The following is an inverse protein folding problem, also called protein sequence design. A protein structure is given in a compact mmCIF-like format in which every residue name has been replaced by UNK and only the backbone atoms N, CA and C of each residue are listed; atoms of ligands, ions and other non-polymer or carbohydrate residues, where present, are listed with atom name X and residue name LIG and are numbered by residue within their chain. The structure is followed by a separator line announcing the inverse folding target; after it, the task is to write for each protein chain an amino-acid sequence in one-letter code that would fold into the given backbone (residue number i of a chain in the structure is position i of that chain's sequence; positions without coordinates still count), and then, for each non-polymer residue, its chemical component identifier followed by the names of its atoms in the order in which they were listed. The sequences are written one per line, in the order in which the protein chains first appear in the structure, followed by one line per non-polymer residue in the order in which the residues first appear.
data_IF_917586378311
#
_entry.id   IF_917586378311
#
_cell.length_a   1.000
_cell.length_b   1.000
_cell.length_c   1.000
_cell.angle_alpha   90.00
_cell.angle_beta   90.00
_cell.angle_gamma   90.00
#
_symmetry.space_group_name_H-M   'P 1'
#
loop_
_entity.id
_entity.type
_entity.pdbx_description
1 polymer ?
#
# COMPACT_ATOMS: atom_id res chain seq x y z
N UNK A 1 1.54 -44.36 64.49
CA UNK A 1 1.68 -44.45 62.72
C UNK A 1 0.29 -45.91 62.47
N UNK A 2 -0.74 -45.01 62.07
CA UNK A 2 -2.07 -45.72 61.41
C UNK A 2 -3.05 -44.30 61.28
N UNK A 3 -2.53 -43.78 59.80
CA UNK A 3 -2.94 -43.85 58.05
C UNK A 3 -4.14 -44.53 57.97
N UNK A 4 -4.94 -42.66 57.79
CA UNK A 4 -5.96 -42.27 56.28
C UNK A 4 -6.30 -43.46 55.51
N UNK A 5 -7.56 -44.06 56.29
CA UNK A 5 -8.10 -45.01 55.45
C UNK A 5 -9.62 -44.07 55.58
N UNK A 6 -10.00 -43.33 55.90
CA UNK A 6 -11.55 -42.74 56.57
C UNK A 6 -12.00 -41.66 54.92
N UNK A 7 -11.02 -41.41 54.36
CA UNK A 7 -11.11 -40.27 53.59
C UNK A 7 -11.69 -40.24 51.81
N UNK A 8 -11.21 -41.95 51.75
CA UNK A 8 -11.20 -42.44 50.26
C UNK A 8 -12.70 -43.30 49.75
N UNK A 9 -13.71 -43.79 51.04
CA UNK A 9 -14.89 -44.32 50.90
C UNK A 9 -15.92 -43.16 50.31
N UNK A 10 -15.73 -42.25 50.47
CA UNK A 10 -17.15 -40.92 50.49
C UNK A 10 -16.80 -40.69 49.29
N UNK A 11 -15.27 -40.52 48.70
CA UNK A 11 -15.35 -39.96 47.45
C UNK A 11 -15.19 -40.87 46.61
N UNK A 12 -15.34 -42.30 46.72
CA UNK A 12 -15.76 -43.27 45.70
C UNK A 12 -16.97 -43.58 45.41
N UNK A 13 -17.85 -43.49 46.86
CA UNK A 13 -18.81 -43.40 46.63
C UNK A 13 -19.64 -41.66 46.15
N UNK A 14 -19.32 -40.97 46.24
CA UNK A 14 -19.37 -39.62 45.46
C UNK A 14 -19.85 -39.94 43.85
N UNK A 15 -18.33 -40.26 43.74
CA UNK A 15 -17.70 -40.11 42.12
C UNK A 15 -18.97 -41.73 41.75
N UNK A 16 -19.43 -42.48 42.00
CA UNK A 16 -20.29 -43.85 41.70
C UNK A 16 -21.67 -42.97 42.08
N UNK A 17 -21.84 -41.91 42.66
CA UNK A 17 -23.73 -41.59 42.59
C UNK A 17 -23.51 -40.37 41.34
N UNK A 18 -22.52 -39.85 41.21
CA UNK A 18 -22.14 -38.69 40.32
C UNK A 18 -22.01 -39.67 38.70
N UNK A 19 -21.43 -41.00 38.85
CA UNK A 19 -21.74 -41.61 37.12
C UNK A 19 -22.62 -42.28 36.96
N UNK A 20 -23.46 -42.71 38.12
CA UNK A 20 -24.88 -43.02 37.73
C UNK A 20 -25.76 -42.13 37.58
N UNK A 21 -25.75 -40.62 37.92
CA UNK A 21 -26.57 -39.82 38.14
C UNK A 21 -26.06 -38.88 36.51
N UNK A 22 -24.59 -39.19 35.93
CA UNK A 22 -24.39 -38.99 34.86
C UNK A 22 -24.84 -39.99 33.59
N UNK A 23 -25.36 -40.62 33.88
CA UNK A 23 -25.40 -42.35 32.75
C UNK A 23 -26.87 -42.04 32.92
N UNK A 24 -27.60 -41.42 33.96
CA UNK A 24 -29.46 -41.04 34.00
C UNK A 24 -29.72 -40.38 32.35
N UNK A 25 -28.51 -38.89 32.88
CA UNK A 25 -29.06 -37.78 32.51
C UNK A 25 -28.22 -38.62 30.78
N UNK A 26 -27.17 -38.96 30.21
CA UNK A 26 -27.36 -39.47 28.97
C UNK A 26 -28.37 -40.79 28.29
N UNK A 27 -29.07 -41.55 29.32
CA UNK A 27 -29.62 -42.16 28.65
C UNK A 27 -31.65 -41.63 28.79
N UNK A 28 -31.50 -40.44 28.75
CA UNK A 28 -32.48 -39.54 28.84
C UNK A 28 -32.90 -39.31 27.65
N UNK A 29 -34.17 -40.19 26.71
CA UNK A 29 -34.09 -39.25 25.37
C UNK A 29 -33.83 -37.89 24.96
N UNK A 30 -33.21 -38.11 23.78
CA UNK A 30 -32.57 -36.69 23.42
C UNK A 30 -33.83 -35.67 22.77
N UNK A 31 -34.75 -35.86 22.58
CA UNK A 31 -36.13 -35.88 21.86
C UNK A 31 -36.37 -33.74 22.22
N UNK A 32 -35.80 -33.63 23.23
CA UNK A 32 -35.88 -32.07 24.08
C UNK A 32 -34.49 -31.40 23.64
N UNK A 33 -33.41 -31.85 23.63
CA UNK A 33 -32.48 -31.23 23.44
C UNK A 33 -31.77 -30.25 22.55
N UNK A 34 -32.34 -30.57 21.47
CA UNK A 34 -31.96 -29.70 19.97
C UNK A 34 -32.95 -29.35 19.17
N UNK A 35 -33.62 -28.53 19.12
CA UNK A 35 -34.73 -27.82 18.43
C UNK A 35 -33.98 -27.49 16.53
N UNK A 36 -32.73 -27.94 16.69
CA UNK A 36 -32.01 -27.56 15.63
C UNK A 36 -31.67 -28.79 14.35
N UNK A 37 -32.45 -30.51 15.48
CA UNK A 37 -32.05 -31.88 14.74
C UNK A 37 -32.78 -31.94 13.16
N UNK A 38 -31.83 -31.99 12.41
CA UNK A 38 -32.58 -32.10 10.95
C UNK A 38 -33.23 -33.40 10.86
N UNK A 39 -33.02 -34.45 11.41
CA UNK A 39 -34.08 -35.19 11.69
C UNK A 39 -35.47 -34.95 11.86
N UNK A 40 -36.07 -34.08 12.46
CA UNK A 40 -37.25 -33.59 13.35
C UNK A 40 -37.77 -32.75 12.20
N UNK A 41 -39.05 -32.71 11.91
CA UNK A 41 -39.56 -31.96 11.10
C UNK A 41 -40.14 -30.67 12.05
N UNK A 42 -39.85 -30.68 13.11
CA UNK A 42 -39.99 -29.11 13.27
C UNK A 42 -38.89 -27.88 13.79
N UNK A 43 -37.51 -29.18 13.03
CA UNK A 43 -36.74 -28.31 13.00
C UNK A 43 -36.49 -27.04 11.96
N UNK A 44 -37.44 -27.53 10.94
CA UNK A 44 -37.65 -26.69 9.85
C UNK A 44 -38.48 -25.57 9.94
N UNK A 45 -39.28 -25.43 11.13
CA UNK A 45 -40.09 -24.32 11.72
C UNK A 45 -39.02 -23.48 12.72
N UNK A 46 -38.29 -23.78 13.49
CA UNK A 46 -37.22 -23.25 14.11
C UNK A 46 -36.17 -22.49 12.57
N UNK A 47 -36.11 -22.79 12.25
CA UNK A 47 -35.13 -22.76 11.16
C UNK A 47 -35.87 -21.25 10.47
N UNK A 48 -37.05 -21.33 10.23
CA UNK A 48 -38.02 -20.63 9.51
C UNK A 48 -38.17 -19.02 10.38
N UNK A 49 -38.81 -19.79 11.77
CA UNK A 49 -38.79 -18.51 12.65
C UNK A 49 -37.21 -17.57 12.97
N UNK A 50 -36.38 -18.47 12.85
CA UNK A 50 -35.09 -17.43 12.74
C UNK A 50 -34.36 -16.50 11.86
N UNK A 51 -35.16 -16.99 10.67
CA UNK A 51 -35.04 -16.31 9.17
C UNK A 51 -35.78 -15.17 8.99
N UNK A 52 -37.01 -15.57 9.76
CA UNK A 52 -37.84 -14.05 9.58
C UNK A 52 -36.97 -12.85 10.53
N UNK A 53 -36.42 -13.35 11.56
CA UNK A 53 -35.44 -12.32 12.44
C UNK A 53 -34.46 -11.63 11.78
N UNK A 54 -33.62 -12.53 10.55
CA UNK A 54 -32.73 -11.80 9.60
C UNK A 54 -33.20 -12.08 8.38
N UNK A 55 -34.44 -11.56 7.80
CA UNK A 55 -35.45 -10.75 6.93
C UNK A 55 -35.07 -9.08 7.57
N UNK A 56 -33.68 -8.80 7.91
CA UNK A 56 -33.13 -7.39 7.27
C UNK A 56 -34.34 -7.19 6.12
N UNK A 57 -34.81 -5.80 6.05
CA UNK A 57 -35.96 -5.43 4.93
C UNK A 57 -34.32 -5.35 4.00
N UNK A 58 -34.04 -6.35 3.47
CA UNK A 58 -33.25 -6.22 1.86
C UNK A 58 -33.33 -4.93 1.34
N UNK A 59 -32.91 -3.78 1.03
CA UNK A 59 -33.82 -2.94 0.42
C UNK A 59 -34.00 -3.45 -0.93
N UNK A 60 -35.37 -3.72 -1.39
CA UNK A 60 -35.81 -4.03 -2.46
C UNK A 60 -35.74 -3.38 -3.37
N UNK A 61 -34.75 -2.03 -3.27
CA UNK A 61 -34.62 -1.10 -4.01
C UNK A 61 -33.06 -1.35 -4.41
N UNK A 62 -33.03 -3.05 -5.70
CA UNK A 62 -31.88 -2.75 -6.14
C UNK A 62 -31.52 -1.44 -6.91
N UNK A 63 -32.76 -0.95 -7.48
CA UNK A 63 -32.30 0.43 -8.41
C UNK A 63 -31.47 1.26 -7.53
N UNK A 64 -31.86 1.53 -6.38
CA UNK A 64 -31.44 2.80 -4.89
C UNK A 64 -29.80 2.17 -4.82
N UNK A 65 -29.61 0.78 -4.80
CA UNK A 65 -28.19 0.21 -4.45
C UNK A 65 -27.15 0.35 -6.10
N UNK A 66 -28.14 0.19 -7.26
CA UNK A 66 -27.18 0.34 -8.32
C UNK A 66 -27.05 1.74 -8.74
N UNK A 67 -28.02 2.56 -8.44
CA UNK A 67 -27.67 4.19 -8.32
C UNK A 67 -26.01 4.81 -7.78
N UNK A 68 -26.21 4.36 -6.31
CA UNK A 68 -25.61 4.64 -4.87
C UNK A 68 -23.97 3.99 -5.52
N UNK A 69 -24.12 2.61 -6.40
CA UNK A 69 -22.94 2.41 -6.44
C UNK A 69 -22.39 2.72 -7.57
N UNK A 70 -22.71 3.23 -8.48
CA UNK A 70 -22.51 3.76 -10.19
C UNK A 70 -21.87 5.44 -9.53
N UNK A 71 -22.55 5.84 -8.36
CA UNK A 71 -21.93 7.31 -7.98
C UNK A 71 -21.14 7.32 -7.49
N UNK A 72 -20.92 6.18 -6.92
CA UNK A 72 -19.26 5.75 -5.47
C UNK A 72 -18.33 5.13 -6.93
N UNK A 73 -18.93 4.79 -7.93
CA UNK A 73 -17.71 4.28 -8.72
C UNK A 73 -17.20 5.78 -9.51
N UNK A 74 -18.05 6.36 -10.07
CA UNK A 74 -17.88 7.82 -10.56
C UNK A 74 -17.27 8.40 -10.38
N UNK A 75 -17.33 8.54 -8.83
CA UNK A 75 -16.59 9.31 -7.96
C UNK A 75 -15.44 9.17 -7.76
N UNK A 76 -15.12 7.67 -7.40
CA UNK A 76 -13.88 7.15 -7.12
C UNK A 76 -12.68 7.06 -9.08
N UNK A 77 -13.82 7.21 -10.10
CA UNK A 77 -12.80 7.10 -11.18
C UNK A 77 -12.47 8.61 -11.36
N UNK A 78 -13.31 9.50 -11.07
CA UNK A 78 -13.05 11.50 -10.70
C UNK A 78 -11.72 11.54 -9.78
N UNK A 79 -11.40 11.06 -8.50
CA UNK A 79 -10.47 11.08 -7.85
C UNK A 79 -9.11 10.81 -8.21
N UNK A 80 -9.62 9.22 -9.37
CA UNK A 80 -8.46 8.49 -9.62
C UNK A 80 -7.90 9.80 -11.12
N UNK A 81 -8.11 10.03 -11.93
CA UNK A 81 -8.37 10.93 -13.08
C UNK A 81 -7.78 12.25 -12.61
N UNK A 82 -8.04 12.80 -11.20
CA UNK A 82 -7.51 14.23 -11.13
C UNK A 82 -6.23 14.03 -10.40
N UNK A 83 -6.22 12.79 -9.66
CA UNK A 83 -5.19 12.21 -8.79
C UNK A 83 -3.63 12.49 -10.37
N UNK A 84 -4.09 11.67 -11.45
CA UNK A 84 -3.13 11.57 -12.27
C UNK A 84 -2.97 12.68 -12.87
N UNK A 85 -3.97 14.04 -13.02
CA UNK A 85 -3.41 14.72 -13.07
C UNK A 85 -2.34 15.50 -12.33
N UNK A 86 -3.05 15.88 -11.02
CA UNK A 86 -2.15 17.04 -10.17
C UNK A 86 -1.48 16.34 -9.85
N UNK A 87 -1.23 15.19 -9.77
CA UNK A 87 0.59 14.86 -9.54
C UNK A 87 1.34 15.21 -11.25
N UNK A 88 1.46 15.23 -12.30
CA UNK A 88 1.44 15.82 -13.75
C UNK A 88 1.68 17.59 -13.45
N UNK A 89 0.43 17.76 -13.62
CA UNK A 89 1.10 19.18 -13.20
C UNK A 89 1.98 19.87 -12.17
N UNK A 90 1.90 19.44 -11.00
CA UNK A 90 2.15 19.53 -9.75
C UNK A 90 4.51 19.36 -9.99
N UNK A 91 4.03 18.26 -10.58
CA UNK A 91 5.93 18.19 -10.68
C UNK A 91 6.86 18.59 -12.01
N UNK A 92 5.61 18.97 -13.54
CA UNK A 92 6.90 19.77 -13.67
C UNK A 92 6.77 21.18 -13.52
N UNK A 93 5.06 21.65 -12.40
CA UNK A 93 5.81 23.40 -12.00
C UNK A 93 6.57 23.09 -10.99
N UNK A 94 6.76 22.31 -10.29
CA UNK A 94 7.73 21.95 -9.07
C UNK A 94 9.54 22.12 -9.86
N UNK A 95 9.30 21.17 -10.57
CA UNK A 95 11.04 21.31 -11.39
C UNK A 95 11.21 22.34 -12.09
N UNK A 96 10.32 22.98 -13.28
CA UNK A 96 10.34 24.42 -13.50
C UNK A 96 10.54 25.45 -12.73
N UNK A 97 10.42 25.01 -11.07
CA UNK A 97 10.92 26.00 -10.56
C UNK A 97 11.99 25.98 -9.94
N UNK A 98 11.98 25.02 -9.54
CA UNK A 98 13.60 24.38 -9.50
C UNK A 98 15.07 24.62 -10.00
N UNK A 99 14.91 24.56 -11.61
CA UNK A 99 15.55 24.40 -12.77
C UNK A 99 15.61 25.21 -13.96
N UNK A 100 14.33 25.77 -13.71
CA UNK A 100 13.45 26.86 -15.24
C UNK A 100 14.70 27.60 -15.47
N UNK A 101 15.77 27.97 -14.49
CA UNK A 101 16.94 29.14 -14.93
C UNK A 101 18.36 28.38 -15.83
N UNK A 102 18.34 27.11 -15.32
CA UNK A 102 20.03 26.49 -15.78
C UNK A 102 19.07 25.18 -16.68
N UNK A 103 18.27 24.66 -16.96
CA UNK A 103 17.39 23.51 -18.42
C UNK A 103 16.54 24.47 -19.13
N UNK A 104 16.67 23.95 -20.33
CA UNK A 104 15.95 24.04 -21.09
C UNK A 104 14.34 23.30 -20.71
N UNK A 105 13.24 23.71 -21.03
CA UNK A 105 11.94 23.52 -20.74
C UNK A 105 11.72 22.40 -21.39
N UNK A 106 12.39 21.90 -22.56
CA UNK A 106 11.66 20.76 -23.14
C UNK A 106 12.54 19.38 -22.45
N UNK A 107 13.63 20.00 -21.97
CA UNK A 107 14.42 18.85 -20.96
C UNK A 107 14.36 18.50 -20.02
N UNK A 108 13.28 19.46 -19.26
CA UNK A 108 12.63 19.32 -18.04
C UNK A 108 11.40 18.35 -18.13
N UNK A 109 10.31 18.47 -19.25
CA UNK A 109 9.44 17.61 -19.76
C UNK A 109 9.69 16.45 -19.53
N UNK A 110 10.45 16.13 -21.28
CA UNK A 110 11.23 14.57 -21.08
C UNK A 110 11.98 13.80 -19.94
N UNK A 111 12.13 14.55 -18.97
CA UNK A 111 12.82 14.10 -17.50
C UNK A 111 10.99 13.65 -16.45
N UNK A 112 10.61 14.77 -16.51
CA UNK A 112 9.35 14.55 -15.73
C UNK A 112 8.63 13.29 -16.66
N UNK A 113 8.13 13.01 -17.65
CA UNK A 113 7.96 12.28 -18.65
C UNK A 113 8.38 10.62 -18.38
N UNK A 114 9.84 10.65 -18.28
CA UNK A 114 10.18 9.89 -18.25
C UNK A 114 10.25 9.32 -16.15
N UNK A 115 10.68 9.72 -15.54
CA UNK A 115 10.27 9.66 -14.08
C UNK A 115 8.86 9.00 -14.33
N UNK A 116 7.91 9.40 -14.40
CA UNK A 116 6.91 8.63 -14.11
C UNK A 116 6.81 7.08 -14.79
N UNK A 117 7.45 7.03 -16.03
CA UNK A 117 7.26 5.88 -16.88
C UNK A 117 7.60 4.71 -15.78
N UNK A 118 9.13 5.31 -15.26
CA UNK A 118 10.70 4.45 -14.77
C UNK A 118 10.04 4.36 -13.38
N UNK A 119 8.98 5.07 -12.78
CA UNK A 119 8.80 5.20 -11.58
C UNK A 119 7.77 3.76 -10.89
N UNK A 120 7.38 3.92 -11.95
CA UNK A 120 6.48 2.52 -12.43
C UNK A 120 7.48 0.85 -12.36
N UNK A 121 8.40 1.22 -12.73
CA UNK A 121 9.25 -0.21 -12.72
C UNK A 121 10.34 -0.74 -11.69
N UNK A 122 10.10 -1.74 -11.50
CA UNK A 122 10.59 -2.62 -10.38
C UNK A 122 12.39 -1.75 -10.16
N UNK A 123 12.85 -1.32 -11.20
CA UNK A 123 13.88 -1.24 -11.24
C UNK A 123 15.13 -0.23 -10.04
N UNK A 124 15.89 -0.65 -9.68
CA UNK A 124 16.93 0.19 -8.67
C UNK A 124 17.13 1.51 -9.07
N UNK A 125 16.87 2.49 -8.10
CA UNK A 125 16.96 3.91 -8.32
C UNK A 125 18.01 4.28 -9.38
N UNK A 126 19.19 4.40 -8.80
CA UNK A 126 20.24 4.05 -9.90
C UNK A 126 20.04 3.81 -10.92
N UNK A 127 19.35 2.49 -11.84
CA UNK A 127 19.12 2.32 -13.13
C UNK A 127 17.74 2.93 -13.43
N UNK A 128 16.89 3.63 -12.42
CA UNK A 128 15.55 4.34 -12.72
C UNK A 128 16.44 5.86 -13.25
N UNK A 129 17.38 6.52 -13.18
CA UNK A 129 18.03 7.70 -12.75
C UNK A 129 18.89 7.74 -14.55
N UNK A 130 19.11 6.82 -14.81
CA UNK A 130 20.00 6.25 -15.93
C UNK A 130 18.95 6.42 -17.31
N UNK A 131 18.02 5.42 -17.08
CA UNK A 131 17.00 5.06 -18.44
C UNK A 131 16.07 6.36 -18.06
N UNK A 132 16.09 7.55 -17.14
CA UNK A 132 15.41 9.19 -17.47
C UNK A 132 16.26 9.58 -18.19
N UNK A 133 17.79 9.95 -18.17
CA UNK A 133 18.52 10.47 -18.82
C UNK A 133 18.90 10.28 -20.13
N UNK A 134 19.60 8.91 -20.45
CA UNK A 134 19.85 8.67 -21.35
C UNK A 134 19.28 8.71 -23.44
N UNK A 135 17.46 9.01 -23.17
CA UNK A 135 17.40 9.71 -24.89
C UNK A 135 17.60 10.84 -24.41
N UNK A 136 18.42 12.08 -23.38
CA UNK A 136 18.78 13.16 -23.78
C UNK A 136 20.21 13.12 -24.12
N UNK A 137 21.03 11.91 -23.70
CA UNK A 137 22.38 12.49 -23.85
C UNK A 137 22.71 11.19 -24.62
N UNK A 138 22.65 11.44 -25.88
CA UNK A 138 22.66 10.16 -26.96
C UNK A 138 24.24 9.67 -26.80
N UNK A 139 25.25 10.59 -27.01
CA UNK A 139 26.59 10.47 -26.51
C UNK A 139 26.86 9.68 -25.54
N UNK A 140 26.45 9.30 -24.44
CA UNK A 140 26.83 8.47 -23.20
C UNK A 140 26.42 6.77 -23.03
N UNK A 141 27.64 6.59 -22.46
CA UNK A 141 27.15 5.05 -22.55
C UNK A 141 25.99 4.43 -21.28
N UNK A 142 25.15 3.67 -20.91
CA UNK A 142 24.45 3.42 -20.11
C UNK A 142 25.50 3.21 -18.77
N UNK A 143 26.80 2.44 -18.64
CA UNK A 143 27.63 2.25 -18.01
C UNK A 143 28.26 3.41 -17.73
N UNK A 144 28.26 4.57 -18.34
CA UNK A 144 29.28 5.63 -17.96
C UNK A 144 28.09 6.52 -16.74
N UNK A 145 26.94 6.45 -17.46
CA UNK A 145 26.11 7.25 -16.79
C UNK A 145 25.67 6.24 -15.25
N UNK A 146 25.71 5.31 -15.31
CA UNK A 146 25.50 4.45 -14.04
C UNK A 146 26.49 4.74 -13.20
N UNK A 147 27.96 5.48 -13.46
CA UNK A 147 29.10 5.70 -12.45
C UNK A 147 28.65 7.17 -11.71
N UNK A 148 27.92 8.06 -12.32
CA UNK A 148 27.26 9.34 -12.13
C UNK A 148 25.85 9.03 -11.43
N UNK A 149 25.04 7.93 -11.41
CA UNK A 149 23.62 7.55 -10.78
C UNK A 149 24.10 7.22 -9.26
N UNK A 150 25.16 5.94 -9.21
CA UNK A 150 25.59 5.81 -7.88
C UNK A 150 25.65 6.21 -6.64
N UNK A 151 26.16 7.58 -6.60
CA UNK A 151 26.45 8.35 -5.92
C UNK A 151 25.08 9.03 -4.84
N UNK A 152 24.11 9.14 -6.36
CA UNK A 152 22.95 9.39 -5.89
C UNK A 152 22.03 8.18 -5.15
N UNK A 153 21.64 7.08 -5.85
CA UNK A 153 20.94 5.96 -5.05
C UNK A 153 21.91 5.35 -4.31
N UNK A 154 22.64 5.23 -4.08
CA UNK A 154 23.19 5.01 -2.55
C UNK A 154 24.29 5.85 -1.58
N UNK A 155 23.44 6.63 -0.73
CA UNK A 155 24.57 7.57 -0.09
C UNK A 155 24.85 6.47 1.39
N UNK A 156 25.89 5.78 1.25
CA UNK A 156 26.77 5.23 2.09
C UNK A 156 27.06 6.10 3.40
N UNK A 157 27.16 6.78 3.73
CA UNK A 157 27.94 7.54 4.84
C UNK A 157 27.01 8.91 4.92
N UNK A 158 25.99 8.58 6.31
CA UNK A 158 24.75 9.25 6.56
C UNK A 158 23.80 10.14 6.15
N UNK A 159 22.54 10.56 6.40
CA UNK A 159 21.94 11.40 6.48
C UNK A 159 22.40 12.78 6.78
N UNK A 160 23.32 13.19 6.47
CA UNK A 160 23.50 14.50 6.17
C UNK A 160 23.74 15.43 4.64
N UNK A 161 22.38 16.06 4.86
CA UNK A 161 22.25 17.29 3.76
C UNK A 161 22.62 16.62 2.59
N UNK A 162 21.83 16.12 1.93
CA UNK A 162 21.74 16.22 0.52
C UNK A 162 20.46 17.01 0.12
N UNK A 163 21.23 18.33 0.76
CA UNK A 163 20.39 19.79 0.84
C UNK A 163 21.93 21.14 1.23
N UNK A 164 22.71 20.48 1.52
CA UNK A 164 23.32 21.54 1.32
C UNK A 164 25.23 20.83 1.44
N UNK A 165 25.90 21.39 0.79
CA UNK A 165 27.44 22.11 0.76
C UNK A 165 28.93 21.03 0.82
N UNK A 166 28.23 19.94 -0.15
CA UNK A 166 29.70 19.38 -0.24
C UNK A 166 30.43 19.04 -1.31
N UNK A 167 29.29 19.13 -2.62
CA UNK A 167 29.76 19.78 -3.92
C UNK A 167 29.40 20.49 -4.62
N UNK A 168 29.46 22.00 -3.81
CA UNK A 168 28.67 23.62 -4.52
C UNK A 168 30.32 23.69 -5.06
N UNK A 169 30.61 23.33 -5.68
CA UNK A 169 31.26 23.78 -7.26
C UNK A 169 30.38 24.74 -7.84
N UNK A 170 30.05 25.71 -7.31
CA UNK A 170 29.02 27.18 -8.11
C UNK A 170 28.55 26.20 -9.44
N UNK A 171 27.07 25.63 -9.20
CA UNK A 171 26.17 25.79 -10.38
C UNK A 171 24.88 26.62 -9.76
N UNK A 172 25.74 27.99 -9.67
CA UNK A 172 24.68 29.54 -9.64
C UNK A 172 24.54 29.60 -11.28
N UNK A 173 23.86 29.42 -11.41
CA UNK A 173 23.23 30.81 -12.74
C UNK A 173 23.95 30.80 -13.87
N UNK A 174 24.84 29.35 -14.22
CA UNK A 174 25.20 29.36 -15.95
C UNK A 174 24.22 29.05 -16.50
N UNK A 175 24.54 29.53 -17.60
CA UNK A 175 23.69 29.07 -19.00
C UNK A 175 23.91 27.21 -18.96
N UNK A 176 22.82 27.00 -19.74
CA UNK A 176 23.19 25.67 -19.99
C UNK A 176 23.96 25.42 -21.18
N UNK A 177 24.07 25.93 -21.78
CA UNK A 177 24.90 26.17 -22.93
C UNK A 177 26.42 26.62 -22.25
N UNK A 178 26.94 26.80 -21.38
CA UNK A 178 28.22 27.57 -21.14
C UNK A 178 28.66 26.03 -19.78
N UNK A 179 27.91 25.14 -19.91
CA UNK A 179 28.25 24.24 -18.76
C UNK A 179 28.93 22.78 -19.75
N UNK A 180 30.14 22.47 -19.19
CA UNK A 180 30.63 21.33 -19.52
C UNK A 180 29.54 20.08 -19.57
N UNK A 181 30.17 18.98 -20.36
CA UNK A 181 29.40 17.97 -20.74
C UNK A 181 29.43 17.40 -19.81
N UNK A 182 30.52 17.38 -18.56
CA UNK A 182 30.06 16.30 -17.43
C UNK A 182 28.80 16.85 -16.57
N UNK A 183 29.47 18.36 -16.88
CA UNK A 183 28.48 19.06 -15.47
C UNK A 183 27.08 19.22 -15.83
N UNK A 184 26.89 18.98 -17.16
CA UNK A 184 25.54 18.22 -18.02
C UNK A 184 24.65 17.16 -17.39
N UNK A 185 25.75 16.58 -17.40
CA UNK A 185 25.32 15.14 -16.93
C UNK A 185 25.12 15.07 -15.46
N UNK A 186 25.98 15.58 -14.65
CA UNK A 186 25.41 15.58 -13.60
C UNK A 186 24.15 16.58 -13.02
N UNK A 187 23.72 18.13 -13.65
CA UNK A 187 22.84 18.39 -13.66
C UNK A 187 21.34 17.08 -13.95
N UNK A 188 21.27 16.71 -14.92
CA UNK A 188 20.43 16.23 -15.59
C UNK A 188 20.04 14.85 -14.77
N UNK A 189 21.19 14.59 -13.94
CA UNK A 189 21.15 13.31 -13.42
C UNK A 189 20.19 13.79 -11.99
N UNK A 190 20.21 15.39 -11.27
CA UNK A 190 20.28 15.97 -10.19
C UNK A 190 18.86 16.16 -10.24
N UNK A 191 18.30 16.82 -11.52
CA UNK A 191 16.76 16.99 -12.05
C UNK A 191 16.39 16.04 -11.72
N UNK A 192 16.55 14.64 -12.50
CA UNK A 192 15.59 13.26 -12.82
C UNK A 192 15.61 12.41 -11.63
N UNK A 193 16.96 12.54 -10.37
CA UNK A 193 16.76 12.22 -8.86
C UNK A 193 15.34 13.09 -8.09
N UNK A 194 15.82 14.44 -7.96
CA UNK A 194 14.94 15.30 -7.57
C UNK A 194 13.21 15.12 -7.98
N UNK A 195 13.06 14.78 -9.25
CA UNK A 195 11.72 14.10 -9.83
C UNK A 195 11.54 12.98 -9.58
N UNK A 196 12.03 11.86 -9.08
CA UNK A 196 11.81 10.55 -8.67
C UNK A 196 11.57 11.07 -6.83
N UNK A 197 12.03 11.40 -6.52
CA UNK A 197 12.02 11.91 -4.69
C UNK A 197 10.70 12.76 -4.79
N UNK A 198 10.30 13.38 -5.21
CA UNK A 198 8.97 14.15 -5.58
C UNK A 198 7.82 13.19 -6.08
N UNK A 199 8.00 12.62 -6.83
CA UNK A 199 6.74 11.40 -6.99
C UNK A 199 7.24 10.34 -5.76
N UNK A 200 8.00 9.96 -4.66
CA UNK A 200 8.00 9.25 -3.60
C UNK A 200 7.79 10.23 -2.56
N UNK A 201 7.55 11.43 -2.52
CA UNK A 201 7.04 12.30 -1.59
C UNK A 201 5.48 12.38 -1.90
N UNK A 202 5.36 12.54 -3.06
CA UNK A 202 3.55 12.63 -3.34
C UNK A 202 2.53 10.91 -3.38
N UNK A 203 2.96 10.51 -2.36
CA UNK A 203 1.96 9.05 -2.37
C UNK A 203 0.80 9.77 -1.36
N UNK A 204 0.22 10.16 -1.84
CA UNK A 204 -1.43 10.75 -0.97
C UNK A 204 -1.44 11.45 -0.22
N UNK A 205 -1.62 12.58 -0.26
CA UNK A 205 -1.85 13.61 0.49
C UNK A 205 -3.29 13.75 0.27
N UNK A 206 -4.09 12.72 1.07
CA UNK A 206 -5.44 12.63 0.96
C UNK A 206 -5.64 11.30 1.80
N UNK A 207 -5.58 11.85 3.17
CA UNK A 207 -6.37 11.29 4.70
C UNK A 207 -7.02 12.60 5.04
#
# INVERSE_FOLDING_TARGET
MANQHIQYEDSEDALSNIQVELLDLLLQPEEDFYPWNPAELETEAYFTQLEKEFLLEYPQDTQAIKGRSQAFFRQLHQCWESAESSVADSLEASLLKQFGLSLPQTWLEEIANKARQVFSSNLSLAEQLVLCVQPLLPNWTEEDLSIFARPLALPMRSKSELGSEGDDGAVESLEWTELSQIEQVRLSLKVAHSAIVQLQSEPGSCL
#
